data_IF_768046354714
#
_entry.id   IF_768046354714
#
_cell.length_a   1.000
_cell.length_b   1.000
_cell.length_c   1.000
_cell.angle_alpha   90.00
_cell.angle_beta   90.00
_cell.angle_gamma   90.00
#
_symmetry.space_group_name_H-M   'P 1'
#
loop_
_entity.id
_entity.type
_entity.pdbx_description
1 polymer ?
#
# COMPACT_ATOMS: atom_id res chain seq x y z
N UNK A 1 -0.44 -8.28 -7.82
CA UNK A 1 0.08 -8.62 -6.37
C UNK A 1 -0.78 -8.10 -5.34
N UNK A 2 -1.65 -6.86 -5.36
CA UNK A 2 -2.30 -6.58 -4.07
C UNK A 2 -3.73 -6.97 -4.16
N UNK A 3 -4.11 -7.72 -5.21
CA UNK A 3 -5.33 -8.67 -5.31
C UNK A 3 -5.36 -9.95 -4.53
N UNK A 4 -3.81 -10.79 -4.92
CA UNK A 4 -3.25 -11.86 -4.09
C UNK A 4 -3.14 -11.79 -2.46
N UNK A 5 -2.26 -10.43 -2.05
CA UNK A 5 -2.21 -10.12 -1.10
C UNK A 5 -3.71 -10.16 0.03
N UNK A 6 -4.49 -9.47 -0.93
CA UNK A 6 -5.94 -9.38 -0.32
C UNK A 6 -6.63 -10.83 0.03
N UNK A 7 -6.50 -11.40 -1.04
CA UNK A 7 -7.18 -13.00 -1.03
C UNK A 7 -6.91 -13.84 0.05
N UNK A 8 -5.38 -13.33 0.35
CA UNK A 8 -4.16 -14.53 1.18
C UNK A 8 -5.01 -14.06 2.89
N UNK A 9 -5.08 -12.66 3.20
CA UNK A 9 -5.27 -12.14 4.10
C UNK A 9 -7.27 -12.33 4.40
N UNK A 10 -7.61 -12.17 3.36
CA UNK A 10 -9.19 -12.79 3.45
C UNK A 10 -9.22 -14.41 3.77
N UNK A 11 -8.50 -15.29 3.69
CA UNK A 11 -8.34 -16.89 3.82
C UNK A 11 -9.48 -17.00 2.56
N UNK A 12 -9.48 -16.69 1.62
CA UNK A 12 -10.82 -17.07 0.37
C UNK A 12 -10.50 -16.74 -0.44
N UNK A 13 -10.90 -17.04 -1.75
CA UNK A 13 -10.82 -16.37 -2.94
C UNK A 13 -11.95 -16.15 -3.13
N UNK A 14 -12.15 -14.81 -4.81
CA UNK A 14 -13.76 -14.30 -4.56
C UNK A 14 -14.66 -15.30 -5.07
N UNK A 15 -16.08 -14.38 -4.07
CA UNK A 15 -16.76 -15.67 -3.85
C UNK A 15 -16.97 -16.64 -3.28
N UNK A 16 -15.71 -17.64 -2.89
CA UNK A 16 -15.83 -18.91 -2.64
C UNK A 16 -16.50 -18.29 -1.05
N UNK A 17 -17.23 -19.73 -0.33
CA UNK A 17 -17.83 -19.88 0.86
C UNK A 17 -16.84 -20.56 1.39
N UNK A 18 -16.07 -19.98 2.58
CA UNK A 18 -15.43 -20.99 4.00
C UNK A 18 -15.29 -20.85 4.89
N UNK A 19 -15.82 -21.34 5.61
CA UNK A 19 -15.95 -20.79 7.32
C UNK A 19 -14.99 -20.22 7.88
N UNK A 20 -13.53 -20.00 6.94
CA UNK A 20 -11.78 -19.76 7.44
C UNK A 20 -12.08 -18.12 6.92
N UNK A 21 -13.33 -17.56 6.38
CA UNK A 21 -13.20 -16.24 6.11
C UNK A 21 -12.94 -15.48 6.97
N UNK A 22 -11.98 -14.50 6.77
CA UNK A 22 -11.99 -13.36 8.27
C UNK A 22 -12.51 -12.28 7.67
N UNK A 23 -12.46 -11.68 6.01
CA UNK A 23 -12.93 -10.64 6.16
C UNK A 23 -13.76 -10.70 4.56
N UNK A 24 -14.90 -9.39 4.30
CA UNK A 24 -15.29 -9.74 3.12
C UNK A 24 -14.92 -7.85 2.71
N UNK A 25 -14.55 -8.27 0.94
CA UNK A 25 -14.27 -6.97 0.34
C UNK A 25 -15.44 -6.35 0.49
N UNK A 26 -14.91 -4.82 0.39
CA UNK A 26 -16.27 -4.11 0.01
C UNK A 26 -15.57 -3.05 -0.46
N UNK A 27 -15.42 -2.73 -1.63
CA UNK A 27 -15.61 -1.42 -2.26
C UNK A 27 -13.97 -1.02 -2.87
N UNK A 28 -13.76 -0.86 -4.14
CA UNK A 28 -12.24 -0.35 -4.40
C UNK A 28 -11.88 0.88 -3.97
N UNK A 29 -11.34 1.54 -3.34
CA UNK A 29 -10.86 3.33 -3.60
C UNK A 29 -9.23 3.15 -4.26
N UNK A 30 -9.57 4.19 -5.45
CA UNK A 30 -8.58 4.36 -5.63
C UNK A 30 -7.64 5.52 -5.16
N UNK A 31 -6.36 5.03 -4.78
CA UNK A 31 -5.12 5.59 -4.23
C UNK A 31 -4.47 6.10 -5.24
N UNK A 32 -3.94 7.33 -5.04
CA UNK A 32 -2.75 7.50 -5.86
C UNK A 32 -1.39 6.96 -5.18
N UNK A 33 0.06 6.85 -5.85
CA UNK A 33 1.06 6.32 -5.53
C UNK A 33 2.06 7.41 -6.13
N UNK A 34 3.08 8.00 -5.95
CA UNK A 34 3.65 9.07 -6.21
C UNK A 34 4.83 8.12 -6.65
N UNK A 35 5.47 7.51 -7.76
CA UNK A 35 6.51 6.88 -7.62
C UNK A 35 7.47 7.81 -8.73
N UNK A 36 8.86 7.03 -8.69
CA UNK A 36 9.89 8.29 -9.49
C UNK A 36 9.64 7.95 -11.30
N UNK A 37 8.75 7.25 -11.50
CA UNK A 37 8.52 7.17 -13.18
C UNK A 37 7.19 7.58 -13.30
N UNK A 38 6.52 7.50 -12.71
CA UNK A 38 5.04 8.44 -12.53
C UNK A 38 3.79 8.46 -11.62
N UNK A 39 2.97 8.74 -11.76
CA UNK A 39 1.88 8.62 -10.23
C UNK A 39 0.86 7.51 -11.00
N UNK A 40 1.19 6.35 -9.84
CA UNK A 40 0.06 5.10 -10.56
C UNK A 40 -0.98 4.98 -9.49
N UNK A 41 -2.26 4.54 -10.06
CA UNK A 41 -3.04 4.76 -9.08
C UNK A 41 -3.71 3.16 -8.98
N UNK A 42 -3.22 2.14 -7.94
CA UNK A 42 -3.70 1.03 -7.73
C UNK A 42 -4.55 1.09 -6.85
N UNK A 43 -5.80 0.39 -7.22
CA UNK A 43 -7.05 0.71 -6.39
C UNK A 43 -6.74 -0.17 -4.85
N UNK A 44 -6.68 0.46 -3.89
CA UNK A 44 -6.89 0.00 -2.74
C UNK A 44 -8.09 -1.14 -2.12
N UNK A 45 -7.52 -2.02 -1.51
CA UNK A 45 -8.73 -2.68 -1.37
C UNK A 45 -9.39 -3.13 0.44
N UNK A 46 -10.77 -2.06 0.43
CA UNK A 46 -11.50 -1.90 1.70
C UNK A 46 -11.79 -3.21 2.36
N UNK A 47 -11.62 -3.81 3.42
CA UNK A 47 -12.15 -5.14 4.30
C UNK A 47 -12.84 -4.21 5.80
N UNK A 48 -13.83 -4.14 5.59
CA UNK A 48 -14.68 -3.78 7.02
C UNK A 48 -14.16 -4.83 8.29
N UNK A 49 -13.56 -3.73 9.27
CA UNK A 49 -13.05 -3.85 10.44
C UNK A 49 -12.17 -4.89 11.02
N UNK A 50 -11.15 -4.87 9.55
CA UNK A 50 -9.93 -5.25 9.58
C UNK A 50 -8.85 -4.43 8.75
N UNK A 51 -7.89 -3.71 8.93
CA UNK A 51 -6.88 -3.01 8.44
C UNK A 51 -6.02 -3.91 7.35
N UNK A 52 -5.92 -3.58 6.22
CA UNK A 52 -5.61 -4.44 5.06
C UNK A 52 -4.18 -3.53 5.17
N UNK A 53 -3.10 -4.47 5.49
CA UNK A 53 -1.87 -4.22 5.86
C UNK A 53 -1.14 -4.88 4.64
N UNK A 54 -0.56 -4.10 3.19
CA UNK A 54 -0.26 -5.14 2.39
C UNK A 54 1.59 -4.77 2.70
N UNK A 55 2.56 -6.05 2.63
CA UNK A 55 3.82 -6.30 2.63
C UNK A 55 4.65 -4.91 2.12
N UNK A 56 4.28 -4.66 0.80
CA UNK A 56 4.63 -3.48 -0.08
C UNK A 56 4.49 -1.94 0.43
N UNK A 57 3.76 -2.07 0.52
CA UNK A 57 2.87 -0.54 1.39
C UNK A 57 2.17 -0.67 2.79
N UNK A 58 3.38 -0.07 3.70
CA UNK A 58 2.43 -0.49 5.38
C UNK A 58 1.86 0.58 5.62
N UNK A 59 0.59 0.73 5.95
CA UNK A 59 -0.41 1.89 6.17
C UNK A 59 -0.67 2.80 5.12
N UNK A 60 -1.46 3.69 4.99
CA UNK A 60 -1.79 4.53 4.18
C UNK A 60 -0.46 5.69 3.42
N UNK A 61 0.48 5.09 3.07
CA UNK A 61 1.94 5.73 2.85
C UNK A 61 1.92 6.25 1.10
N UNK A 62 1.58 7.27 0.96
CA UNK A 62 1.55 7.66 -0.38
C UNK A 62 2.63 7.95 -1.31
N UNK A 63 3.91 7.88 -0.46
CA UNK A 63 5.52 8.24 -0.85
C UNK A 63 6.37 6.53 -0.62
N UNK A 64 7.00 6.48 -2.25
CA UNK A 64 8.36 5.43 -2.03
C UNK A 64 9.05 5.43 -0.42
N UNK A 65 9.07 4.37 0.53
CA UNK A 65 10.38 4.25 1.13
C UNK A 65 12.05 4.69 0.59
N UNK A 66 12.23 4.57 -0.27
CA UNK A 66 13.39 4.51 -0.97
C UNK A 66 13.68 6.31 -1.45
N UNK A 67 12.30 6.56 -1.66
CA UNK A 67 12.36 8.17 -1.75
C UNK A 67 12.77 9.31 -0.04
N UNK A 68 12.30 8.37 0.98
CA UNK A 68 12.36 8.93 2.14
C UNK A 68 14.06 8.52 2.76
N UNK A 69 14.64 7.81 2.41
CA UNK A 69 16.08 7.13 2.16
C UNK A 69 16.53 8.01 1.83
N UNK A 70 16.62 8.30 0.40
CA UNK A 70 17.41 9.15 -0.30
C UNK A 70 17.19 10.60 0.12
N UNK A 71 16.40 11.39 0.78
CA UNK A 71 16.33 12.92 1.15
C UNK A 71 17.23 12.56 2.50
N UNK A 72 16.94 11.67 3.48
CA UNK A 72 17.89 11.31 4.59
C UNK A 72 19.34 11.69 4.09
N UNK A 73 20.03 10.66 3.31
CA UNK A 73 21.21 10.79 2.81
C UNK A 73 21.22 11.84 2.76
N UNK A 74 20.65 12.72 1.82
CA UNK A 74 21.05 14.37 1.17
C UNK A 74 21.35 15.01 2.80
N UNK A 75 20.36 14.89 3.73
CA UNK A 75 20.54 15.79 5.28
C UNK A 75 21.66 15.21 5.62
N UNK A 76 22.10 14.28 5.68
CA UNK A 76 23.21 13.47 5.50
C UNK A 76 24.67 14.18 5.36
N UNK A 77 24.45 14.49 4.40
CA UNK A 77 25.99 14.82 2.98
C UNK A 77 25.48 16.40 3.29
N UNK A 78 24.60 17.25 4.46
CA UNK A 78 24.55 18.37 4.46
C UNK A 78 24.35 19.41 3.09
N UNK A 79 22.90 19.05 2.56
CA UNK A 79 22.38 19.47 1.24
C UNK A 79 21.12 20.27 1.94
N UNK A 80 21.16 21.82 2.05
CA UNK A 80 19.85 22.31 2.76
C UNK A 80 18.35 22.04 2.58
N UNK A 81 17.29 21.48 3.12
CA UNK A 81 16.49 20.95 2.96
C UNK A 81 15.19 21.71 1.74
N UNK A 82 15.67 22.66 1.08
CA UNK A 82 15.20 23.76 0.27
C UNK A 82 15.76 23.10 -1.70
N UNK A 83 17.26 22.49 -1.15
CA UNK A 83 17.78 22.10 -2.53
C UNK A 83 17.35 20.22 -3.00
N UNK A 84 17.20 19.77 -1.89
CA UNK A 84 16.46 18.36 -2.15
C UNK A 84 14.97 18.51 -2.54
#
# INVERSE_FOLDING_TARGET
MMLQEALQQAGADPYKRTDARKAHRNNNKDRSLKTQYEETHPPETTTPGVPFETQVFRGSAQVKKDLVNAIAESYLQGVSTRKV
#
